data_IF_617516298255
#
_entry.id   IF_617516298255
#
_cell.length_a   1.000
_cell.length_b   1.000
_cell.length_c   1.000
_cell.angle_alpha   90.00
_cell.angle_beta   90.00
_cell.angle_gamma   90.00
#
_symmetry.space_group_name_H-M   'P 1'
#
loop_
_entity.id
_entity.type
_entity.pdbx_description
1 polymer ?
#
# COMPACT_ATOMS: atom_id res chain seq x y z
N UNK A 1 -5.58 11.10 -14.71
CA UNK A 1 -6.82 11.39 -13.74
C UNK A 1 -6.96 12.87 -13.07
N UNK A 2 -7.41 13.58 -12.80
CA UNK A 2 -7.31 14.77 -11.97
C UNK A 2 -8.46 14.70 -11.08
N UNK A 3 -7.90 14.67 -9.81
CA UNK A 3 -9.04 14.58 -8.44
C UNK A 3 -8.67 15.93 -7.54
N UNK A 4 -9.31 16.27 -6.81
CA UNK A 4 -9.40 17.01 -5.57
C UNK A 4 -8.82 16.08 -4.56
N UNK A 5 -7.78 16.85 -3.19
CA UNK A 5 -7.81 16.98 -2.22
C UNK A 5 -8.71 15.90 -1.49
N UNK A 6 -9.76 15.97 -1.08
CA UNK A 6 -10.50 15.26 -0.29
C UNK A 6 -10.70 13.94 -1.01
N UNK A 7 -11.18 13.68 -2.68
CA UNK A 7 -11.10 12.26 -2.62
C UNK A 7 -9.80 11.76 -2.39
N UNK A 8 -8.46 12.14 -3.02
CA UNK A 8 -7.07 12.06 -2.90
C UNK A 8 -7.01 11.16 -1.42
N UNK A 9 -7.08 11.89 -0.66
CA UNK A 9 -6.95 11.94 1.05
C UNK A 9 -7.77 10.71 1.70
N UNK A 10 -9.32 10.64 0.94
CA UNK A 10 -10.18 9.53 1.91
C UNK A 10 -9.71 8.33 0.62
N UNK A 11 -9.51 8.13 -0.11
CA UNK A 11 -8.97 6.88 -1.06
C UNK A 11 -7.51 6.06 -0.06
N UNK A 12 -6.26 7.45 0.18
CA UNK A 12 -5.69 6.91 1.02
C UNK A 12 -5.83 6.34 2.05
N UNK A 13 -6.97 7.11 2.73
CA UNK A 13 -7.64 6.57 4.17
C UNK A 13 -8.53 5.09 3.75
N UNK A 14 -9.05 4.95 2.88
CA UNK A 14 -9.49 3.66 2.40
C UNK A 14 -8.58 2.87 2.23
N UNK A 15 -7.51 2.76 1.78
CA UNK A 15 -6.73 1.82 1.69
C UNK A 15 -6.04 1.26 2.59
N UNK A 16 -5.80 2.10 3.63
CA UNK A 16 -4.92 2.46 4.80
C UNK A 16 -5.97 1.39 6.10
N UNK A 17 -7.38 1.84 5.97
CA UNK A 17 -8.54 0.79 6.72
C UNK A 17 -8.38 -0.56 6.19
N UNK A 18 -8.48 -0.73 4.63
CA UNK A 18 -8.36 -2.21 3.99
C UNK A 18 -6.64 -2.80 4.99
N UNK A 19 -6.11 -2.56 5.04
CA UNK A 19 -4.53 -2.70 5.64
C UNK A 19 -4.96 -3.39 7.36
N UNK A 20 -5.23 -2.45 7.58
CA UNK A 20 -5.76 -2.27 9.17
C UNK A 20 -6.91 -3.63 9.41
N UNK A 21 -7.75 -3.83 8.44
CA UNK A 21 -8.94 -5.17 8.51
C UNK A 21 -7.62 -6.44 8.22
N UNK A 22 -7.11 -6.52 7.22
CA UNK A 22 -5.98 -7.74 7.19
C UNK A 22 -5.29 -7.57 8.34
N UNK A 23 -4.86 -6.91 8.86
CA UNK A 23 -3.70 -7.12 10.00
C UNK A 23 -4.62 -7.79 11.13
N UNK A 24 -6.39 -7.75 11.24
CA UNK A 24 -6.62 -8.03 12.51
C UNK A 24 -7.06 -9.44 12.29
N UNK A 25 -6.74 -10.71 11.32
CA UNK A 25 -6.84 -11.80 11.39
C UNK A 25 -6.82 -12.86 12.78
N UNK A 26 -7.38 -13.13 12.93
CA UNK A 26 -7.51 -13.89 14.69
C UNK A 26 -7.12 -14.91 14.75
N UNK A 27 -7.27 -15.95 13.56
CA UNK A 27 -7.05 -17.51 13.41
C UNK A 27 -5.70 -18.00 13.15
N UNK A 28 -4.95 -16.71 12.67
CA UNK A 28 -3.14 -16.57 12.68
C UNK A 28 -3.15 -17.72 11.20
N UNK A 29 -4.11 -17.77 10.15
CA UNK A 29 -4.01 -18.52 8.74
C UNK A 29 -3.91 -16.88 7.51
N UNK A 30 -2.77 -17.17 7.08
CA UNK A 30 -2.77 -16.56 5.54
C UNK A 30 -2.98 -17.35 4.88
N UNK A 31 -3.92 -17.77 3.84
CA UNK A 31 -4.30 -19.03 2.83
C UNK A 31 -3.94 -18.19 1.39
N UNK A 32 -4.52 -19.13 0.78
CA UNK A 32 -4.30 -18.54 -0.84
C UNK A 32 -5.19 -17.35 -0.96
N UNK A 33 -6.61 -17.50 -0.48
CA UNK A 33 -7.59 -16.18 -1.20
C UNK A 33 -6.98 -14.77 -0.21
N UNK A 34 -6.50 -14.79 0.75
CA UNK A 34 -5.84 -13.79 1.72
C UNK A 34 -4.62 -13.40 1.18
N UNK A 35 -3.86 -14.26 0.57
CA UNK A 35 -2.64 -13.98 -0.37
C UNK A 35 -2.99 -13.13 -1.47
N UNK A 36 -3.89 -13.76 -2.64
CA UNK A 36 -4.31 -12.86 -3.99
C UNK A 36 -5.10 -11.71 -3.36
N UNK A 37 -5.95 -11.74 -2.11
CA UNK A 37 -6.55 -10.85 -2.47
C UNK A 37 -5.79 -8.78 -1.71
N UNK A 38 -4.67 -9.54 -0.74
CA UNK A 38 -3.72 -8.41 -0.25
C UNK A 38 -2.87 -7.78 -1.47
N UNK A 39 -2.35 -9.20 -2.31
CA UNK A 39 -1.67 -9.04 -3.38
C UNK A 39 -2.51 -7.47 -4.29
N UNK A 40 -3.38 -7.85 -4.96
CA UNK A 40 -4.39 -7.21 -5.25
C UNK A 40 -4.31 -5.49 -4.71
N UNK A 41 -4.86 -5.50 -2.83
CA UNK A 41 -4.57 -4.42 -2.50
C UNK A 41 -3.07 -3.39 -2.30
N UNK A 42 -1.78 -4.01 -2.19
CA UNK A 42 -0.54 -4.06 -2.52
C UNK A 42 -0.45 -3.05 -4.03
N UNK A 43 -0.61 -3.71 -4.75
CA UNK A 43 -0.99 -3.53 -6.08
C UNK A 43 -1.42 -2.11 -6.68
N UNK A 44 -2.75 -2.29 -6.25
CA UNK A 44 -3.76 -0.84 -6.01
C UNK A 44 -2.98 0.31 -5.78
N UNK A 45 -2.31 -0.11 -3.91
CA UNK A 45 -1.64 0.85 -3.50
C UNK A 45 -0.76 1.28 -4.11
N UNK A 46 0.06 0.71 -5.05
CA UNK A 46 1.08 0.91 -5.33
C UNK A 46 0.65 2.03 -6.93
N UNK A 47 -0.36 1.27 -7.79
CA UNK A 47 -0.91 2.52 -8.95
C UNK A 47 -1.40 3.63 -8.07
N UNK A 48 -1.67 3.53 -7.12
CA UNK A 48 -2.57 4.47 -6.54
C UNK A 48 -1.22 5.48 -5.83
N UNK A 49 -0.26 5.02 -5.36
CA UNK A 49 0.65 6.58 -4.94
C UNK A 49 1.10 7.15 -6.27
N UNK A 50 1.29 6.90 -7.46
CA UNK A 50 1.50 7.04 -8.54
C UNK A 50 0.66 8.40 -8.82
N UNK A 51 -0.71 7.57 -8.71
CA UNK A 51 -1.97 9.04 -8.76
C UNK A 51 -1.77 9.99 -7.93
N UNK A 52 -1.74 9.63 -6.67
CA UNK A 52 -1.57 10.85 -5.27
C UNK A 52 -0.19 11.90 -5.59
N UNK A 53 0.94 11.05 -6.35
CA UNK A 53 1.98 12.02 -6.25
C UNK A 53 1.45 13.27 -7.02
N UNK A 54 0.97 12.66 -9.00
CA UNK A 54 1.34 13.57 -9.74
C UNK A 54 -0.45 14.63 -9.26
N UNK A 55 -1.46 14.20 -8.39
CA UNK A 55 -1.98 15.60 -8.29
C UNK A 55 -1.88 16.17 -7.06
N UNK A 56 -0.74 15.49 -6.25
CA UNK A 56 -0.44 16.92 -4.87
C UNK A 56 0.81 17.34 -5.96
N UNK A 57 1.42 17.11 -6.36
CA UNK A 57 2.73 18.10 -7.29
C UNK A 57 1.99 19.12 -8.30
N UNK A 58 0.58 18.83 -8.60
CA UNK A 58 -0.45 20.00 -9.54
C UNK A 58 -0.97 21.14 -8.46
N UNK A 59 -2.08 20.36 -7.06
CA UNK A 59 -2.68 20.90 -6.36
C UNK A 59 -1.73 22.12 -5.31
N UNK A 60 -1.01 21.51 -4.88
CA UNK A 60 -0.24 22.44 -3.56
C UNK A 60 1.09 22.92 -3.66
N UNK A 61 1.92 22.48 -5.16
CA UNK A 61 2.87 22.40 -5.90
C UNK A 61 4.15 22.14 -4.63
N UNK A 62 2.94 20.68 -4.34
CA UNK A 62 3.98 19.77 -2.90
C UNK A 62 5.01 19.42 -3.66
N UNK A 63 6.69 19.49 -3.06
CA UNK A 63 7.50 19.16 -3.06
C UNK A 63 7.53 17.35 -3.01
N UNK A 64 8.09 16.60 -3.72
CA UNK A 64 8.05 15.08 -3.25
C UNK A 64 8.51 15.00 -2.14
N UNK A 65 9.51 15.65 -1.37
CA UNK A 65 10.00 14.95 -0.04
C UNK A 65 8.68 14.95 0.85
N UNK A 66 7.25 15.90 0.60
CA UNK A 66 6.48 15.82 1.48
C UNK A 66 5.31 14.86 0.87
N UNK A 67 5.19 14.70 0.15
CA UNK A 67 4.24 13.79 -0.73
C UNK A 67 4.66 11.91 -0.40
N UNK A 68 6.27 12.06 0.13
CA UNK A 68 6.90 10.79 0.60
C UNK A 68 6.47 10.59 1.80
N UNK A 69 6.45 11.79 2.80
CA UNK A 69 5.98 11.60 4.38
C UNK A 69 4.53 11.65 4.44
N UNK A 70 3.71 11.98 3.38
CA UNK A 70 2.49 11.53 3.71
C UNK A 70 2.07 9.93 3.28
N UNK A 71 3.04 8.98 2.40
CA UNK A 71 2.63 8.01 2.45
C UNK A 71 3.39 6.81 2.79
N UNK A 72 4.52 7.34 3.61
CA UNK A 72 5.38 6.55 4.47
C UNK A 72 4.50 5.90 5.22
N UNK A 73 3.61 6.51 6.39
CA UNK A 73 2.52 5.87 7.30
C UNK A 73 1.75 4.47 6.93
N UNK A 74 1.60 4.34 5.40
CA UNK A 74 1.08 3.28 5.03
C UNK A 74 1.58 2.21 4.38
N UNK A 75 3.08 2.68 3.94
CA UNK A 75 4.21 1.83 3.13
C UNK A 75 4.34 0.79 5.03
N UNK A 76 4.64 1.67 5.82
CA UNK A 76 4.81 1.06 6.84
C UNK A 76 4.12 0.04 7.30
N UNK A 77 2.32 0.27 7.65
CA UNK A 77 1.66 -0.39 7.93
C UNK A 77 1.62 -2.25 6.85
N UNK A 78 2.14 -1.74 5.25
CA UNK A 78 2.08 -2.85 4.58
C UNK A 78 3.22 -3.75 4.97
N UNK A 79 4.72 -3.02 5.43
CA UNK A 79 5.68 -3.92 6.00
C UNK A 79 5.35 -4.27 6.52
N UNK A 80 5.01 -3.94 7.85
CA UNK A 80 4.72 -4.89 9.11
C UNK A 80 3.72 -5.91 9.34
N UNK A 81 2.54 -5.54 8.11
CA UNK A 81 1.59 -6.73 8.00
C UNK A 81 2.43 -8.07 7.23
N UNK A 82 3.30 -7.65 6.26
CA UNK A 82 4.43 -8.77 5.60
C UNK A 82 5.15 -9.68 6.38
N UNK A 83 5.58 -8.72 7.29
CA UNK A 83 6.04 -9.65 8.56
C UNK A 83 5.34 -10.45 9.43
N UNK A 84 4.39 -9.81 10.23
CA UNK A 84 3.60 -10.32 10.71
C UNK A 84 2.59 -11.64 9.97
N UNK A 85 2.60 -11.67 8.46
CA UNK A 85 2.42 -12.96 7.53
C UNK A 85 3.51 -13.69 7.59
N UNK A 86 4.62 -13.63 7.70
CA UNK A 86 6.15 -14.71 7.11
C UNK A 86 6.36 -14.62 8.26
N UNK A 87 6.24 -14.52 9.38
CA UNK A 87 6.66 -15.02 10.64
C UNK A 87 6.02 -16.30 10.95
N UNK A 88 4.94 -16.78 10.69
CA UNK A 88 3.94 -17.86 10.80
C UNK A 88 4.42 -18.75 9.34
N UNK A 89 5.17 -19.85 9.92
CA UNK A 89 5.81 -20.97 8.80
C UNK A 89 4.25 -21.79 7.96
N UNK A 90 3.25 -21.78 8.46
CA UNK A 90 2.02 -22.12 8.17
C UNK A 90 1.38 -21.35 6.99
N UNK A 91 1.57 -19.58 7.09
CA UNK A 91 1.24 -18.93 6.22
C UNK A 91 1.62 -19.36 4.67
N UNK A 92 1.01 -18.94 3.93
CA UNK A 92 1.71 -18.42 2.45
C UNK A 92 2.43 -17.23 2.48
N UNK A 93 3.55 -17.57 1.71
CA UNK A 93 4.26 -16.09 2.07
C UNK A 93 4.43 -15.13 1.29
N UNK A 94 4.54 -13.61 1.85
CA UNK A 94 4.51 -12.61 1.13
C UNK A 94 5.90 -12.18 0.29
N UNK A 95 6.10 -11.75 -0.66
CA UNK A 95 7.22 -10.65 -0.84
C UNK A 95 7.39 -9.71 -0.33
N UNK A 96 9.02 -9.72 0.42
CA UNK A 96 9.51 -8.67 1.37
C UNK A 96 9.34 -7.57 0.72
N UNK A 97 9.89 -7.13 -0.47
CA UNK A 97 9.88 -5.78 -1.41
C UNK A 97 8.97 -5.74 -2.18
N UNK A 98 8.04 -4.70 -2.85
CA UNK A 98 7.36 -3.62 -3.63
C UNK A 98 8.52 -3.56 -4.64
N UNK A 99 8.59 -4.79 -5.95
CA UNK A 99 9.43 -4.72 -6.70
C UNK A 99 8.78 -3.15 -7.56
N UNK A 100 9.33 -1.98 -7.29
CA UNK A 100 9.07 -1.31 -7.76
C UNK A 100 9.53 -1.11 -9.16
N UNK A 101 8.57 -0.41 -10.57
CA UNK A 101 8.60 -0.62 -11.71
C UNK A 101 9.70 0.46 -11.94
N UNK A 102 10.55 0.63 -11.72
CA UNK A 102 11.92 1.36 -11.60
C UNK A 102 12.86 0.15 -12.50
N UNK A 103 12.66 -1.10 -12.30
CA UNK A 103 13.36 -2.38 -13.16
C UNK A 103 12.90 -2.28 -14.64
N UNK A 104 11.83 -1.99 -14.72
CA UNK A 104 10.95 -2.33 -16.35
C UNK A 104 11.23 -1.11 -17.01
N UNK A 105 12.79 -0.16 -16.88
CA UNK A 105 13.18 0.69 -17.70
C UNK A 105 14.64 0.72 -17.55
N UNK A 106 15.17 -0.11 -17.53
CA UNK A 106 16.34 -0.24 -17.92
C UNK A 106 17.18 -1.11 -19.17
#
# INVERSE_FOLDING_TARGET
MRLDRKHLENSLQAISNLIDAFSNFKDGTFDETSHKAFSLLREFYTQYTYIYTKNMEILDNALTPQIKSDLEPIQNKINQFILQVNTNPDNMRLPMYITSHEEENK
#
